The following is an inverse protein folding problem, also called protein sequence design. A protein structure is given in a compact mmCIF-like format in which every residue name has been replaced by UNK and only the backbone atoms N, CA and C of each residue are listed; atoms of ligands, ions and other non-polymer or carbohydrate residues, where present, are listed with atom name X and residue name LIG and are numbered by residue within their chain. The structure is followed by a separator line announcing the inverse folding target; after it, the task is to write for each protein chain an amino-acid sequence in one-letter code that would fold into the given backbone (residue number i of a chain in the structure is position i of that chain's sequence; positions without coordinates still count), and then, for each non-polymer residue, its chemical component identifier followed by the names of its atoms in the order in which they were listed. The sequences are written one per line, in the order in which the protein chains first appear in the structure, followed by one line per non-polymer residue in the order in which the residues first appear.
data_IF_332820668740
#
_entry.id   IF_332820668740
#
_cell.length_a   1.000
_cell.length_b   1.000
_cell.length_c   1.000
_cell.angle_alpha   90.00
_cell.angle_beta   90.00
_cell.angle_gamma   90.00
#
_symmetry.space_group_name_H-M   'P 1'
#
loop_
_entity.id
_entity.type
_entity.pdbx_description
1 polymer ?
#
# COMPACT_ATOMS: atom_id res chain seq x y z
N UNK A 1 -1.64 15.71 -35.31
CA UNK A 1 -1.88 13.91 -34.91
C UNK A 1 -0.51 13.60 -34.24
N UNK A 2 0.35 13.92 -33.95
CA UNK A 2 1.42 13.70 -33.08
C UNK A 2 0.91 13.97 -31.41
N UNK A 3 0.45 15.43 -31.61
CA UNK A 3 0.24 15.53 -30.18
C UNK A 3 -1.03 14.18 -29.81
N UNK A 4 -1.81 13.91 -30.43
CA UNK A 4 -3.02 12.97 -29.86
C UNK A 4 -2.24 11.50 -29.58
N UNK A 5 -1.63 11.09 -30.27
CA UNK A 5 -0.90 9.86 -29.65
C UNK A 5 0.29 9.70 -28.83
N UNK A 6 0.60 11.26 -28.38
CA UNK A 6 1.72 11.53 -26.81
C UNK A 6 0.87 11.46 -26.28
N UNK A 7 -0.82 12.10 -25.96
CA UNK A 7 -1.79 11.96 -25.34
C UNK A 7 -2.19 10.99 -24.89
N UNK A 8 -2.68 9.81 -25.55
CA UNK A 8 -2.87 8.81 -25.53
C UNK A 8 -1.72 8.06 -25.07
N UNK A 9 -0.59 8.03 -25.40
CA UNK A 9 0.14 7.41 -24.76
C UNK A 9 0.21 7.32 -22.92
N UNK A 10 0.29 8.92 -22.56
CA UNK A 10 0.76 9.33 -21.45
C UNK A 10 -0.38 8.64 -20.63
N UNK A 11 -1.60 9.02 -20.70
CA UNK A 11 -3.31 8.07 -20.60
C UNK A 11 -2.75 6.37 -19.70
N UNK A 12 -2.47 6.13 -20.95
CA UNK A 12 -1.78 4.74 -21.10
C UNK A 12 -0.99 4.10 -19.55
N UNK A 13 -0.11 5.34 -19.61
CA UNK A 13 1.01 5.17 -18.82
C UNK A 13 0.26 5.45 -17.46
N UNK A 14 -0.46 6.34 -17.20
CA UNK A 14 -1.06 6.53 -15.64
C UNK A 14 -2.25 5.34 -15.28
N UNK A 15 -2.60 4.96 -16.56
CA UNK A 15 -3.37 3.37 -15.61
C UNK A 15 -2.89 2.78 -15.85
N UNK A 16 -1.25 2.18 -16.10
CA UNK A 16 -0.41 1.00 -16.09
C UNK A 16 0.23 1.12 -14.57
N UNK A 17 0.51 2.48 -13.95
CA UNK A 17 1.19 2.91 -12.69
C UNK A 17 -0.18 2.51 -11.78
N UNK A 18 -1.31 2.38 -11.98
CA UNK A 18 -2.43 2.50 -10.70
C UNK A 18 -2.39 0.50 -10.70
N UNK A 19 -1.43 -0.34 -11.45
CA UNK A 19 -1.75 -1.50 -10.93
C UNK A 19 -1.85 -1.70 -9.64
N UNK A 20 -0.95 -1.26 -8.87
CA UNK A 20 -1.00 -1.74 -7.42
C UNK A 20 -2.26 -1.03 -6.81
N UNK A 21 -3.30 -1.57 -7.01
CA UNK A 21 -4.89 -0.80 -6.10
C UNK A 21 -4.65 -0.63 -4.32
N UNK A 22 -5.13 0.36 -4.22
CA UNK A 22 -5.31 0.43 -2.84
C UNK A 22 -6.56 0.99 -2.85
N UNK A 23 -7.32 0.89 -1.68
CA UNK A 23 -8.20 1.37 -1.19
C UNK A 23 -8.52 1.91 0.03
N UNK A 24 -8.66 3.15 0.52
CA UNK A 24 -8.69 3.55 2.12
C UNK A 24 -7.49 2.61 2.84
N UNK A 25 -6.25 3.08 2.29
CA UNK A 25 -4.89 2.55 2.83
C UNK A 25 -4.42 3.95 3.41
N UNK A 26 -4.13 3.54 4.17
CA UNK A 26 -2.68 4.49 5.35
C UNK A 26 -1.46 4.10 5.48
N UNK A 27 -0.81 5.17 4.86
CA UNK A 27 0.64 4.94 5.39
C UNK A 27 1.26 6.28 6.23
N UNK A 28 0.86 5.82 7.59
CA UNK A 28 1.16 6.69 8.75
C UNK A 28 2.56 6.67 8.90
N UNK A 29 3.34 5.35 9.03
CA UNK A 29 4.93 5.34 9.40
C UNK A 29 5.71 5.63 8.58
N UNK A 30 6.85 6.04 9.03
CA UNK A 30 7.71 6.91 7.76
C UNK A 30 8.26 5.53 6.96
N UNK A 31 8.31 5.47 6.01
CA UNK A 31 8.75 4.43 4.87
C UNK A 31 8.07 3.16 4.77
N UNK A 32 6.61 3.53 5.49
CA UNK A 32 5.70 2.39 5.18
C UNK A 32 5.06 2.09 4.26
N UNK A 33 4.17 0.71 4.34
CA UNK A 33 4.14 0.50 2.91
C UNK A 33 2.44 0.23 2.98
N UNK A 34 1.30 0.64 2.29
CA UNK A 34 -0.07 -0.12 2.77
C UNK A 34 -0.90 -0.35 0.87
N UNK A 35 -0.82 -2.35 1.13
CA UNK A 35 -1.83 -2.44 -0.03
C UNK A 35 -2.80 -2.98 0.14
N UNK A 36 -3.81 -3.00 -0.84
CA UNK A 36 -5.09 -3.44 -0.18
C UNK A 36 -6.19 -3.00 0.05
N UNK A 37 -7.01 -2.71 1.07
CA UNK A 37 -8.38 -2.94 0.61
C UNK A 37 -8.44 -2.23 2.45
N UNK A 38 -8.33 -0.60 2.36
CA UNK A 38 -8.34 -0.44 4.22
C UNK A 38 -7.26 -1.15 5.05
N UNK A 39 -6.19 -1.00 4.93
CA UNK A 39 -5.30 -1.66 5.45
C UNK A 39 -4.49 0.23 5.90
N UNK A 40 -3.95 -0.08 6.76
CA UNK A 40 -3.00 0.89 7.88
C UNK A 40 -1.66 0.48 8.15
N UNK A 41 -0.74 0.96 7.52
CA UNK A 41 0.79 1.10 8.21
C UNK A 41 0.95 2.19 8.66
N UNK A 42 1.14 2.18 10.19
CA UNK A 42 1.05 2.85 11.01
C UNK A 42 2.80 2.64 11.81
N UNK A 43 3.27 1.88 11.60
CA UNK A 43 4.55 1.38 12.30
C UNK A 43 5.27 1.69 11.45
N UNK A 44 7.08 2.08 11.68
CA UNK A 44 8.45 2.81 10.93
C UNK A 44 8.41 1.08 10.52
N UNK A 45 8.84 1.57 8.89
CA UNK A 45 8.63 0.75 8.18
C UNK A 45 8.01 -0.49 7.99
N UNK A 46 6.76 -0.20 8.28
CA UNK A 46 6.02 -1.55 8.18
C UNK A 46 5.06 -1.71 7.14
N UNK A 47 4.68 -2.91 6.97
CA UNK A 47 4.39 -3.14 5.88
C UNK A 47 2.96 -4.03 5.94
N UNK A 48 1.57 -3.64 5.14
CA UNK A 48 0.37 -4.18 5.12
C UNK A 48 -0.06 -4.68 4.06
N UNK A 49 -0.24 -5.78 3.78
CA UNK A 49 -0.82 -6.26 2.42
C UNK A 49 -2.51 -6.88 2.72
N UNK A 50 -3.51 -6.76 1.96
CA UNK A 50 -4.44 -7.67 2.10
C UNK A 50 -5.76 -6.78 2.45
N UNK A 51 -6.58 -7.25 3.30
CA UNK A 51 -7.95 -5.96 3.76
C UNK A 51 -7.82 -6.19 5.61
N UNK A 52 -8.03 -4.81 5.79
CA UNK A 52 -7.95 -4.36 6.98
C UNK A 52 -7.00 -4.88 7.92
N UNK A 53 -5.64 -4.84 7.49
CA UNK A 53 -4.79 -4.97 8.30
C UNK A 53 -3.96 -3.67 9.11
N UNK A 54 -3.15 -4.26 10.12
CA UNK A 54 -2.87 -3.05 10.58
C UNK A 54 -1.47 -3.64 11.55
N UNK A 55 -0.59 -3.37 10.51
CA UNK A 55 1.26 -3.54 11.40
C UNK A 55 1.69 -2.09 12.24
N UNK A 56 1.04 -1.78 13.57
CA UNK A 56 1.67 -0.67 13.66
C UNK A 56 3.02 -0.59 14.80
N UNK A 57 3.75 -1.84 15.01
CA UNK A 57 4.62 -2.65 15.47
C UNK A 57 5.97 -1.48 14.45
N UNK A 58 7.09 -1.26 14.69
CA UNK A 58 8.08 -0.66 14.35
C UNK A 58 8.31 -2.19 13.49
N UNK A 59 9.12 -2.02 12.09
CA UNK A 59 9.51 -3.42 11.19
C UNK A 59 8.38 -4.27 11.11
N UNK A 60 7.37 -4.25 11.31
CA UNK A 60 6.15 -5.27 11.17
C UNK A 60 5.57 -5.38 9.84
N UNK A 61 4.98 -6.41 9.71
CA UNK A 61 4.31 -7.00 8.54
C UNK A 61 2.87 -7.55 8.99
N UNK A 62 2.04 -6.74 8.34
CA UNK A 62 0.77 -8.07 8.30
C UNK A 62 0.20 -7.84 7.05
N UNK A 63 -0.63 -9.37 6.94
CA UNK A 63 -1.17 -9.60 5.51
C UNK A 63 -2.02 -10.54 5.86
N UNK A 64 -2.94 -10.76 5.30
CA UNK A 64 -4.28 -11.40 5.31
C UNK A 64 -5.62 -10.73 5.19
N UNK A 65 -6.40 -10.88 6.16
CA UNK A 65 -7.89 -10.75 6.46
C UNK A 65 -7.61 -10.19 8.39
N UNK A 66 -7.97 -8.86 8.38
CA UNK A 66 -7.95 -8.45 9.80
C UNK A 66 -7.05 -8.88 10.84
N UNK A 67 -5.70 -9.11 10.61
CA UNK A 67 -4.68 -8.94 10.94
C UNK A 67 -3.84 -7.86 11.71
N UNK A 68 -3.32 -7.91 12.49
CA UNK A 68 -2.71 -7.19 13.19
C UNK A 68 -1.35 -7.09 13.91
N UNK A 69 -0.47 -6.66 13.71
CA UNK A 69 0.87 -6.94 13.71
C UNK A 69 1.71 -5.90 14.77
N UNK A 70 1.42 -6.11 16.23
CA UNK A 70 1.38 -4.77 17.09
C UNK A 70 3.24 -4.85 17.95
N UNK A 71 3.40 -6.12 17.73
CA UNK A 71 5.23 -6.00 18.33
C UNK A 71 6.26 -5.48 17.29
N UNK A 72 6.95 -4.91 17.75
CA UNK A 72 8.42 -4.70 17.30
C UNK A 72 9.21 -6.19 16.31
N UNK A 73 9.24 -5.80 15.20
CA UNK A 73 9.38 -6.42 14.42
C UNK A 73 8.82 -7.80 13.74
N UNK A 74 7.49 -7.78 13.92
CA UNK A 74 6.60 -8.59 14.41
C UNK A 74 5.68 -9.21 12.96
N UNK A 75 5.40 -10.24 12.71
CA UNK A 75 4.87 -10.84 11.64
C UNK A 75 3.45 -11.11 11.71
N UNK A 76 2.06 -10.52 11.06
CA UNK A 76 0.86 -11.34 11.09
C UNK A 76 0.15 -11.67 10.23
#
# INVERSE_FOLDING_TARGET
MNKLYILIALTISFTVSAQISTSGTSNSGATASAIGLETTASGVASTAMGRETLPSGHYSTAMGYLTTASGGSSIA
#
